data_IF_472732969474
#
_entry.id   IF_472732969474
#
_cell.length_a   1.000
_cell.length_b   1.000
_cell.length_c   1.000
_cell.angle_alpha   90.00
_cell.angle_beta   90.00
_cell.angle_gamma   90.00
#
_symmetry.space_group_name_H-M   'P 1'
#
loop_
_entity.id
_entity.type
_entity.pdbx_description
1 polymer ?
#
# COMPACT_ATOMS: atom_id res chain seq x y z
N UNK A 1 -31.48 -7.30 -1.37
CA UNK A 1 -30.77 -6.09 -1.09
C UNK A 1 -29.30 -6.37 -1.46
N UNK A 2 -29.30 -5.25 -2.13
CA UNK A 2 -27.89 -5.02 -2.37
C UNK A 2 -26.65 -4.93 -1.35
N UNK A 3 -25.41 -5.87 -2.10
CA UNK A 3 -24.35 -6.25 -1.02
C UNK A 3 -23.13 -4.93 -0.73
N UNK A 4 -23.60 -4.14 0.50
CA UNK A 4 -22.99 -3.79 1.07
C UNK A 4 -21.36 -4.12 0.74
N UNK A 5 -20.26 -3.51 0.40
CA UNK A 5 -18.97 -3.89 0.60
C UNK A 5 -18.12 -2.87 0.69
N UNK A 6 -16.87 -2.87 1.91
CA UNK A 6 -15.75 -2.02 1.60
C UNK A 6 -14.75 -2.48 1.12
N UNK A 7 -14.21 -1.81 0.05
CA UNK A 7 -13.41 -2.35 -0.85
C UNK A 7 -12.18 -2.61 -0.83
N UNK A 8 -12.01 -0.50 -0.16
CA UNK A 8 -9.98 0.32 -0.06
C UNK A 8 -10.17 0.76 1.05
N UNK A 9 -9.35 0.68 1.84
CA UNK A 9 -8.97 1.89 2.97
C UNK A 9 -7.60 2.47 1.93
N UNK A 10 -7.07 3.88 1.94
CA UNK A 10 -6.26 4.36 1.55
C UNK A 10 -6.15 5.72 3.01
N UNK A 11 -4.87 5.39 3.06
CA UNK A 11 -3.84 6.13 4.41
C UNK A 11 -3.05 7.52 3.17
N UNK A 12 -3.94 8.72 3.04
CA UNK A 12 -3.07 9.55 2.77
C UNK A 12 -2.70 10.85 3.99
N UNK A 13 -1.92 11.58 3.50
CA UNK A 13 -1.60 13.01 3.66
C UNK A 13 -2.56 13.74 3.26
N UNK A 14 -3.05 14.49 3.96
CA UNK A 14 -3.99 15.87 3.29
C UNK A 14 -3.00 16.98 2.39
N UNK A 15 -2.96 17.18 1.24
CA UNK A 15 -2.03 17.77 0.68
C UNK A 15 -2.80 19.85 1.29
N UNK A 16 -2.56 19.89 2.05
CA UNK A 16 -2.48 21.31 2.32
C UNK A 16 -1.36 22.28 1.76
N UNK A 17 -1.53 23.18 0.93
CA UNK A 17 -0.92 23.90 -0.16
C UNK A 17 0.00 24.20 0.86
N UNK A 18 0.99 24.13 0.07
CA UNK A 18 2.44 24.72 0.52
C UNK A 18 2.96 25.86 1.74
N UNK A 19 1.87 26.74 1.56
CA UNK A 19 1.78 28.50 2.17
C UNK A 19 1.44 28.13 3.68
N UNK A 20 0.20 27.52 4.14
CA UNK A 20 0.19 27.46 5.27
C UNK A 20 1.17 26.56 6.01
N UNK A 21 1.74 27.62 7.26
CA UNK A 21 2.70 27.24 8.36
C UNK A 21 1.99 26.73 9.66
N UNK A 22 0.71 25.81 9.51
CA UNK A 22 0.18 24.57 10.54
C UNK A 22 0.79 23.54 10.71
N UNK A 23 2.01 23.22 11.57
CA UNK A 23 2.81 21.82 11.48
C UNK A 23 1.84 20.54 12.03
N UNK A 24 0.16 20.28 11.88
CA UNK A 24 -0.64 19.19 11.63
C UNK A 24 -0.76 18.81 10.56
N UNK A 25 0.05 18.02 9.74
CA UNK A 25 0.22 17.05 8.88
C UNK A 25 -1.40 16.27 9.26
N UNK A 26 -2.59 16.80 8.78
CA UNK A 26 -3.33 15.72 8.60
C UNK A 26 -3.86 14.49 7.80
N UNK A 27 -3.61 13.91 8.72
CA UNK A 27 -3.60 12.03 8.22
C UNK A 27 -4.90 11.57 7.96
N UNK A 28 -5.43 11.12 6.50
CA UNK A 28 -7.00 11.38 6.04
C UNK A 28 -7.15 9.46 5.71
N UNK A 29 -7.93 9.29 6.20
CA UNK A 29 -8.46 7.25 6.44
C UNK A 29 -9.68 7.86 5.00
N UNK A 30 -9.64 7.11 4.25
CA UNK A 30 -10.49 7.26 3.02
C UNK A 30 -11.02 5.81 2.55
N UNK A 31 -12.77 5.64 3.35
CA UNK A 31 -13.01 4.32 3.44
C UNK A 31 -13.62 4.08 2.13
N UNK A 32 -13.62 3.47 0.54
CA UNK A 32 -14.82 3.20 -0.34
C UNK A 32 -16.04 2.39 0.11
N UNK A 33 -16.89 2.72 -0.11
CA UNK A 33 -18.33 1.57 -0.52
C UNK A 33 -18.92 1.49 -1.37
N UNK A 34 -18.95 0.08 -1.55
CA UNK A 34 -19.46 0.15 -2.83
C UNK A 34 -21.07 -0.06 -2.72
N UNK A 35 -22.07 0.14 -3.52
CA UNK A 35 -23.37 -0.13 -3.73
C UNK A 35 -23.84 -0.60 -5.07
N UNK A 36 -23.60 -1.73 -5.94
CA UNK A 36 -23.84 -1.94 -6.95
C UNK A 36 -22.54 -1.28 -7.65
N UNK A 37 -23.15 -0.37 -8.31
CA UNK A 37 -22.33 0.96 -9.53
C UNK A 37 -21.54 2.31 -9.10
N UNK A 38 -22.65 1.93 -7.85
CA UNK A 38 -22.59 3.62 -6.74
C UNK A 38 -21.38 3.39 -5.67
N UNK A 39 -20.93 4.27 -6.00
CA UNK A 39 -19.34 4.45 -5.10
C UNK A 39 -19.42 6.17 -3.90
N UNK A 40 -19.72 5.60 -2.53
CA UNK A 40 -19.83 6.24 -1.20
C UNK A 40 -18.39 6.17 -0.62
N UNK A 41 -17.78 7.44 -0.72
CA UNK A 41 -16.80 7.83 -0.51
C UNK A 41 -16.79 8.43 1.02
N UNK A 42 -16.64 7.86 2.07
CA UNK A 42 -16.11 8.19 3.60
C UNK A 42 -14.88 8.78 3.97
N UNK A 43 -14.69 9.76 4.80
CA UNK A 43 -13.27 10.47 4.67
C UNK A 43 -13.17 10.65 6.26
N UNK A 44 -12.30 10.08 7.03
CA UNK A 44 -11.51 10.46 8.00
C UNK A 44 -10.56 11.35 8.64
N UNK A 45 -10.89 12.63 8.46
CA UNK A 45 -9.29 13.54 8.82
C UNK A 45 -9.37 13.45 10.39
N UNK A 46 -7.91 12.70 10.31
CA UNK A 46 -7.18 12.34 11.91
C UNK A 46 -6.42 13.45 11.55
N UNK A 47 -6.72 14.40 13.64
CA UNK A 47 -6.08 15.70 13.68
C UNK A 47 -5.36 15.19 14.92
N UNK A 48 -3.83 15.60 14.83
CA UNK A 48 -3.41 15.72 16.11
C UNK A 48 -3.58 16.70 16.78
N UNK A 49 -3.62 16.17 17.86
CA UNK A 49 -4.02 17.55 19.21
C UNK A 49 -2.90 17.31 20.65
N UNK A 50 -2.54 18.49 21.29
CA UNK A 50 -1.70 18.33 22.55
C UNK A 50 -2.78 19.13 23.46
N UNK A 51 -4.18 18.73 22.96
CA UNK A 51 -5.04 19.61 24.15
C UNK A 51 -5.66 18.50 25.01
N UNK A 52 -5.92 17.85 25.88
CA UNK A 52 -6.40 16.55 26.70
C UNK A 52 -7.94 16.61 26.39
N UNK A 53 -8.40 17.41 26.88
CA UNK A 53 -10.30 18.44 26.40
C UNK A 53 -10.59 17.26 24.98
N UNK A 54 -9.52 18.00 23.88
CA UNK A 54 -10.26 17.08 22.70
C UNK A 54 -9.40 15.84 22.34
N UNK A 55 -9.13 15.36 22.71
CA UNK A 55 -8.99 13.73 22.71
C UNK A 55 -9.86 12.82 22.29
N UNK A 56 -9.98 12.12 21.57
CA UNK A 56 -11.12 11.67 20.96
C UNK A 56 -13.03 12.20 21.07
N UNK A 57 -12.77 13.60 20.65
CA UNK A 57 -13.64 13.68 19.93
C UNK A 57 -14.00 13.50 18.39
N UNK A 58 -14.76 13.66 18.20
CA UNK A 58 -15.49 13.49 16.68
C UNK A 58 -16.31 14.30 16.34
N UNK A 59 -16.09 15.15 15.58
CA UNK A 59 -16.64 15.76 15.14
C UNK A 59 -17.24 15.66 13.09
N UNK A 60 -18.83 15.91 13.19
CA UNK A 60 -19.00 15.64 11.39
C UNK A 60 -19.04 17.05 10.86
N UNK A 61 -18.14 16.60 9.86
CA UNK A 61 -17.76 18.41 8.92
C UNK A 61 -18.97 18.87 7.55
N UNK A 62 -19.11 17.06 7.52
CA UNK A 62 -20.30 16.58 6.27
C UNK A 62 -21.13 15.37 6.56
N UNK A 63 -21.79 15.01 5.52
CA UNK A 63 -22.81 13.53 5.62
C UNK A 63 -21.68 12.60 5.36
N UNK A 64 -20.17 12.42 4.74
CA UNK A 64 -19.74 11.77 4.69
C UNK A 64 -17.87 11.86 5.04
N UNK A 65 -17.82 13.49 6.01
CA UNK A 65 -16.73 13.77 6.52
C UNK A 65 -16.83 14.04 7.87
N UNK A 66 -15.54 13.36 8.54
CA UNK A 66 -15.42 13.31 10.09
C UNK A 66 -14.13 13.83 10.10
N UNK A 67 -13.84 14.40 11.45
CA UNK A 67 -12.50 15.01 12.24
C UNK A 67 -12.48 14.16 13.47
N UNK A 68 -11.63 13.48 13.50
CA UNK A 68 -11.08 12.62 14.92
C UNK A 68 -9.91 13.25 15.22
N UNK A 69 -9.80 13.76 16.71
CA UNK A 69 -8.92 14.39 17.40
C UNK A 69 -8.10 13.40 18.52
N UNK A 70 -6.80 13.80 18.01
CA UNK A 70 -6.43 12.71 19.07
C UNK A 70 -5.05 13.07 19.17
N UNK A 71 -4.57 11.99 20.51
CA UNK A 71 -3.24 12.27 20.84
C UNK A 71 -1.99 11.35 19.55
N UNK A 72 -1.44 12.11 20.00
CA UNK A 72 0.07 12.04 18.80
C UNK A 72 0.73 10.72 18.97
N UNK A 73 0.93 11.08 20.88
CA UNK A 73 1.73 9.84 21.49
C UNK A 73 1.37 8.47 21.23
N UNK A 74 0.18 8.09 20.56
CA UNK A 74 -0.50 6.74 20.33
C UNK A 74 -0.15 6.64 18.97
N UNK A 75 -0.13 5.10 18.70
CA UNK A 75 -0.04 4.64 17.66
C UNK A 75 -2.01 4.48 17.27
N UNK A 76 -2.16 5.27 15.82
CA UNK A 76 -4.10 5.59 15.92
C UNK A 76 -4.30 4.76 14.64
N UNK A 77 -3.19 4.09 14.20
CA UNK A 77 -3.70 3.50 12.61
C UNK A 77 -4.48 2.34 12.57
N UNK A 78 -3.96 1.67 13.77
CA UNK A 78 -4.26 0.05 14.00
C UNK A 78 -5.74 0.10 15.06
N UNK A 79 -5.88 1.31 15.46
CA UNK A 79 -6.85 1.48 16.44
C UNK A 79 -8.00 1.78 15.57
N UNK A 80 -7.80 3.00 14.83
CA UNK A 80 -9.09 3.58 13.83
C UNK A 80 -9.29 2.11 12.43
N UNK A 81 -8.58 1.36 12.09
CA UNK A 81 -8.80 0.19 11.60
C UNK A 81 -9.45 -0.57 11.81
N UNK A 82 -9.54 -0.79 13.22
CA UNK A 82 -10.05 -2.05 14.49
C UNK A 82 -11.42 -1.49 14.49
N UNK A 83 -11.54 0.11 14.80
CA UNK A 83 -13.24 0.75 14.81
C UNK A 83 -13.86 0.79 13.80
N UNK A 84 -12.92 1.34 12.33
CA UNK A 84 -13.94 1.50 11.24
C UNK A 84 -14.10 -0.17 10.36
N UNK A 85 -13.28 -1.38 10.54
CA UNK A 85 -13.46 -2.51 10.91
C UNK A 85 -15.36 -2.89 11.43
N UNK A 86 -15.61 -2.66 12.98
CA UNK A 86 -16.34 -2.79 13.55
C UNK A 86 -17.80 -2.18 12.93
N UNK A 87 -17.13 -0.85 13.06
CA UNK A 87 -18.61 -0.06 12.43
C UNK A 87 -19.28 -0.32 10.73
N UNK A 88 -18.20 -0.62 10.11
CA UNK A 88 -18.72 -1.40 9.18
C UNK A 88 -18.95 -3.00 8.53
N UNK A 89 -18.88 -3.69 10.07
CA UNK A 89 -18.89 -5.29 9.73
C UNK A 89 -18.32 -5.64 9.08
N UNK A 90 -16.82 -4.84 9.02
CA UNK A 90 -15.89 -5.95 7.84
C UNK A 90 -15.51 -6.90 8.05
N UNK A 91 -16.19 -8.93 8.28
CA UNK A 91 -15.57 -10.00 8.08
C UNK A 91 -14.57 -10.45 7.46
N UNK A 92 -14.01 -9.45 6.39
CA UNK A 92 -12.79 -9.90 5.01
C UNK A 92 -11.96 -9.08 4.76
N UNK A 93 -10.37 -9.86 4.66
CA UNK A 93 -9.68 -8.89 4.13
C UNK A 93 -10.29 -7.93 3.47
N UNK A 94 -9.05 -6.85 2.73
CA UNK A 94 -10.02 -5.86 2.36
C UNK A 94 -9.39 -5.95 0.87
N UNK A 95 -10.35 -6.16 -0.66
CA UNK A 95 -9.89 -5.80 -1.66
C UNK A 95 -8.41 -5.14 -2.02
N UNK A 96 -8.72 -3.93 -1.25
CA UNK A 96 -7.17 -3.03 -1.55
C UNK A 96 -6.92 -2.43 -0.58
N UNK A 97 -5.70 -2.10 -0.12
CA UNK A 97 -5.01 -1.10 0.50
C UNK A 97 -3.62 -0.35 0.02
N UNK A 98 -3.99 1.39 0.57
CA UNK A 98 -2.77 2.33 0.06
C UNK A 98 -2.05 2.83 0.92
N UNK A 99 -1.00 2.90 1.24
CA UNK A 99 -0.56 3.95 2.04
C UNK A 99 0.29 5.01 1.65
N UNK A 100 -0.08 6.61 1.70
CA UNK A 100 1.05 7.15 1.45
C UNK A 100 1.66 7.89 2.62
N UNK A 101 2.80 6.80 3.39
CA UNK A 101 2.64 7.73 4.46
C UNK A 101 3.52 6.26 5.14
N UNK A 102 4.63 6.14 6.16
CA UNK A 102 5.46 5.42 6.36
C UNK A 102 4.35 4.54 7.28
N UNK A 103 4.86 2.97 7.34
CA UNK A 103 4.26 2.16 8.19
C UNK A 103 4.74 1.42 8.86
N UNK A 104 4.64 1.18 10.03
CA UNK A 104 4.79 0.22 11.10
C UNK A 104 4.13 -1.36 11.56
N UNK A 105 4.90 -1.79 12.05
CA UNK A 105 3.77 -3.67 12.73
C UNK A 105 2.73 -3.29 13.41
N UNK A 106 2.97 -1.86 14.42
CA UNK A 106 1.41 -2.43 15.15
C UNK A 106 0.33 -1.90 14.11
N UNK A 107 0.79 -0.90 12.61
CA UNK A 107 -0.09 -1.04 11.70
C UNK A 107 -0.92 -1.99 11.61
N UNK A 108 -0.56 -3.26 11.43
CA UNK A 108 -0.37 -4.56 10.79
C UNK A 108 -1.15 -5.10 12.37
N UNK A 109 -0.67 -5.18 13.51
CA UNK A 109 -0.73 -5.73 14.62
C UNK A 109 -2.03 -5.73 15.24
N UNK A 110 -2.80 -4.66 14.83
CA UNK A 110 -3.78 -3.80 15.66
C UNK A 110 -4.57 -4.71 14.94
N UNK A 111 -4.86 -4.75 12.94
CA UNK A 111 -5.67 -4.74 12.18
C UNK A 111 -5.51 -5.75 11.43
N UNK A 112 -4.97 -6.75 11.59
CA UNK A 112 -4.60 -8.00 10.98
C UNK A 112 -5.51 -8.74 9.85
N UNK A 113 -6.75 -9.08 10.55
CA UNK A 113 -8.19 -9.46 9.52
C UNK A 113 -8.35 -8.33 7.92
N UNK A 114 -8.33 -7.18 8.40
CA UNK A 114 -8.26 -6.42 6.91
C UNK A 114 -6.84 -6.15 6.55
N UNK A 115 -5.76 -6.23 7.02
CA UNK A 115 -4.68 -5.82 5.86
C UNK A 115 -3.80 -7.09 5.37
N UNK A 116 -3.99 -8.07 6.39
CA UNK A 116 -3.30 -9.37 6.17
C UNK A 116 -3.29 -10.15 4.83
N UNK A 117 -4.49 -9.83 3.85
CA UNK A 117 -4.47 -10.81 2.74
C UNK A 117 -5.00 -9.55 1.44
N UNK A 118 -4.67 -8.13 1.32
CA UNK A 118 -5.24 -7.66 0.11
C UNK A 118 -5.22 -8.08 -0.93
N UNK A 119 -6.23 -7.85 -1.91
CA UNK A 119 -5.98 -8.15 -3.45
C UNK A 119 -5.11 -7.29 -4.09
N UNK A 120 -5.00 -6.29 -3.54
CA UNK A 120 -4.40 -5.35 -4.22
C UNK A 120 -3.29 -4.43 -3.24
N UNK A 121 -1.97 -4.18 -3.26
CA UNK A 121 -1.36 -3.54 -2.71
C UNK A 121 -0.96 -2.04 -3.84
N UNK A 122 -1.30 -0.79 -3.11
CA UNK A 122 -0.65 0.09 -3.35
C UNK A 122 0.50 0.83 -2.73
N UNK A 123 1.48 0.96 -2.97
CA UNK A 123 2.80 1.96 -2.23
C UNK A 123 2.70 3.42 -3.30
N UNK A 124 2.24 4.28 -3.15
CA UNK A 124 2.46 5.59 -3.96
C UNK A 124 3.53 6.36 -2.87
N UNK A 125 4.32 6.17 -2.32
CA UNK A 125 5.63 7.00 -1.61
C UNK A 125 6.50 7.11 -2.08
N UNK A 126 7.21 8.54 -1.94
CA UNK A 126 8.17 9.03 -2.28
C UNK A 126 9.52 8.56 -2.67
N UNK A 127 9.36 8.14 -0.92
CA UNK A 127 10.46 7.07 -0.60
C UNK A 127 10.13 6.21 1.00
N UNK A 128 10.92 5.25 0.94
CA UNK A 128 10.21 3.96 2.23
C UNK A 128 12.03 3.41 2.54
N UNK A 129 11.96 2.71 3.91
CA UNK A 129 12.97 2.37 3.90
C UNK A 129 13.21 0.43 4.04
N UNK A 130 14.50 0.03 4.07
CA UNK A 130 14.74 -1.77 3.83
C UNK A 130 13.26 -2.77 4.68
N UNK A 131 13.37 -1.65 5.76
CA UNK A 131 12.72 -2.34 6.87
C UNK A 131 11.06 -2.13 6.60
N UNK A 132 10.71 -1.04 6.36
CA UNK A 132 9.25 -0.74 6.12
C UNK A 132 9.15 -1.67 4.24
N UNK A 133 9.94 -2.21 3.56
CA UNK A 133 9.25 -3.22 2.65
C UNK A 133 9.44 -4.40 2.97
N UNK A 134 10.05 -4.43 3.61
CA UNK A 134 10.07 -6.07 4.80
C UNK A 134 8.65 -6.79 5.15
N UNK A 135 8.85 -5.62 6.01
CA UNK A 135 7.30 -5.34 6.72
C UNK A 135 6.13 -5.65 5.93
N UNK A 136 5.96 -5.08 4.90
CA UNK A 136 4.75 -4.86 4.45
C UNK A 136 4.64 -5.75 3.49
N UNK A 137 5.83 -6.25 2.74
CA UNK A 137 5.92 -7.86 1.92
C UNK A 137 5.65 -9.23 2.86
N UNK A 138 6.29 -9.10 3.88
CA UNK A 138 6.07 -10.37 5.00
C UNK A 138 4.60 -10.28 5.38
N UNK A 139 3.68 -9.41 5.48
CA UNK A 139 2.41 -8.89 5.91
C UNK A 139 1.31 -8.74 5.39
N UNK A 140 1.93 -8.98 3.90
CA UNK A 140 0.85 -8.91 2.46
C UNK A 140 0.76 -10.16 1.77
N UNK A 141 -0.04 -11.32 2.15
CA UNK A 141 0.27 -12.60 1.63
C UNK A 141 -0.94 -12.34 0.47
N UNK A 142 -0.97 -13.33 -0.46
CA UNK A 142 -1.97 -13.59 -1.41
C UNK A 142 -1.88 -12.60 -2.77
N UNK A 143 -1.06 -11.01 -2.66
CA UNK A 143 -1.29 -10.03 -3.34
C UNK A 143 -1.69 -10.51 -4.60
N UNK A 144 -2.48 -10.09 -5.39
CA UNK A 144 -2.89 -10.27 -6.77
C UNK A 144 -2.11 -9.36 -7.34
N UNK A 145 -2.84 -8.04 -7.00
CA UNK A 145 -1.90 -6.68 -8.06
C UNK A 145 -0.93 -6.07 -6.62
N UNK A 146 0.47 -5.58 -7.30
CA UNK A 146 1.15 -4.68 -6.68
C UNK A 146 1.36 -3.84 -7.60
N UNK A 147 1.84 -2.17 -7.08
CA UNK A 147 1.56 -1.12 -7.92
C UNK A 147 2.60 0.02 -6.41
N UNK A 148 4.04 0.08 -7.38
CA UNK A 148 5.10 0.88 -6.10
C UNK A 148 5.11 2.06 -7.44
N UNK A 149 5.04 2.99 -6.30
CA UNK A 149 5.82 4.40 -7.31
C UNK A 149 7.23 4.61 -6.81
N UNK A 150 7.47 4.28 -5.83
CA UNK A 150 8.99 4.10 -4.69
C UNK A 150 10.09 4.02 -5.60
N UNK A 151 11.13 4.69 -5.56
CA UNK A 151 12.36 4.01 -5.58
C UNK A 151 12.92 3.24 -4.74
N UNK A 152 13.30 1.96 -4.95
CA UNK A 152 13.80 1.09 -4.14
C UNK A 152 15.62 0.88 -3.68
N UNK A 153 15.41 1.54 -2.59
CA UNK A 153 17.20 1.50 -1.55
C UNK A 153 17.77 0.67 -2.52
N UNK A 154 19.05 1.44 -2.75
CA UNK A 154 20.10 0.27 -3.64
C UNK A 154 20.62 -0.51 -2.98
N UNK A 155 20.62 -0.95 -1.55
CA UNK A 155 21.07 -1.41 -0.64
C UNK A 155 20.09 -2.68 -0.42
N UNK A 156 18.84 -2.55 -1.16
CA UNK A 156 18.06 -3.38 -0.24
C UNK A 156 18.08 -4.99 -1.45
N UNK A 157 18.15 -6.15 -0.78
CA UNK A 157 18.24 -7.28 -1.26
C UNK A 157 17.17 -8.58 -0.96
N UNK A 158 16.47 -8.37 -0.16
CA UNK A 158 15.43 -9.43 0.06
C UNK A 158 14.52 -9.58 -0.48
N UNK A 159 14.45 -8.97 -2.02
CA UNK A 159 13.50 -9.57 -3.29
C UNK A 159 12.61 -11.38 -3.01
N UNK A 160 13.48 -11.84 -2.56
CA UNK A 160 12.03 -13.32 -2.13
C UNK A 160 10.78 -13.46 -1.73
N UNK A 161 10.92 -12.70 -0.88
CA UNK A 161 9.47 -12.53 -0.27
C UNK A 161 8.40 -11.27 -0.77
N UNK A 162 8.90 -11.23 -2.31
CA UNK A 162 8.11 -10.16 -3.30
C UNK A 162 7.15 -11.42 -4.13
N UNK A 163 5.79 -11.00 -4.05
CA UNK A 163 5.20 -12.06 -4.73
C UNK A 163 3.57 -11.54 -4.79
N UNK A 164 3.35 -11.65 -6.19
CA UNK A 164 2.45 -11.02 -6.46
C UNK A 164 2.57 -11.23 -8.52
N UNK A 165 0.78 -12.09 -8.13
CA UNK A 165 0.54 -12.17 -9.38
C UNK A 165 1.03 -11.11 -10.51
N UNK A 166 0.81 -10.00 -10.58
CA UNK A 166 0.45 -8.53 -11.21
C UNK A 166 1.40 -7.57 -10.28
N UNK A 167 2.91 -7.27 -10.91
CA UNK A 167 3.86 -6.15 -10.55
C UNK A 167 4.08 -5.27 -11.04
N UNK A 168 3.55 -3.82 -10.88
CA UNK A 168 3.99 -2.50 -11.41
C UNK A 168 4.73 -1.45 -10.64
N UNK A 169 5.92 -1.45 -10.88
CA UNK A 169 7.13 -1.00 -10.41
C UNK A 169 6.91 0.26 -11.45
N UNK A 170 7.25 1.65 -10.17
CA UNK A 170 7.46 2.90 -11.20
C UNK A 170 9.07 2.82 -11.71
N UNK A 171 9.92 1.85 -10.97
CA UNK A 171 11.09 1.78 -10.73
C UNK A 171 11.31 0.58 -10.75
N UNK A 172 12.41 -0.24 -11.64
CA UNK A 172 13.00 -1.32 -11.35
C UNK A 172 13.79 -1.87 -10.33
N UNK A 173 14.30 -3.08 -9.59
CA UNK A 173 14.98 -3.26 -8.52
C UNK A 173 16.85 -2.76 -9.15
N UNK A 174 17.93 -1.89 -8.35
CA UNK A 174 19.00 -1.73 -8.52
C UNK A 174 19.93 -2.58 -8.79
N UNK A 175 19.01 -3.88 -8.50
CA UNK A 175 20.32 -5.06 -8.90
C UNK A 175 19.27 -6.08 -9.82
N UNK A 176 20.23 -6.73 -10.94
CA UNK A 176 19.56 -7.89 -11.72
C UNK A 176 18.78 -8.85 -10.53
N UNK A 177 19.28 -9.30 -9.37
CA UNK A 177 19.33 -10.60 -8.09
C UNK A 177 17.18 -10.02 -8.08
N UNK A 178 17.19 -8.60 -7.62
CA UNK A 178 15.64 -8.34 -7.47
C UNK A 178 14.50 -8.56 -8.32
N UNK A 179 15.24 -8.70 -9.90
CA UNK A 179 14.48 -8.98 -11.23
C UNK A 179 14.12 -10.61 -11.36
N UNK A 180 14.77 -11.56 -10.78
CA UNK A 180 15.18 -12.55 -10.61
C UNK A 180 14.59 -13.67 -9.55
N UNK A 181 14.77 -12.68 -8.44
CA UNK A 181 14.01 -13.55 -6.79
C UNK A 181 12.90 -12.85 -6.96
N UNK A 182 12.10 -12.14 -7.05
CA UNK A 182 10.69 -11.72 -7.19
C UNK A 182 9.66 -12.82 -7.61
N UNK A 183 9.19 -13.39 -7.14
CA UNK A 183 7.65 -13.90 -7.87
C UNK A 183 6.62 -13.19 -8.00
N UNK A 184 6.09 -13.58 -9.55
CA UNK A 184 5.45 -12.71 -10.26
C UNK A 184 4.64 -13.50 -11.20
N UNK A 185 3.51 -13.23 -12.61
CA UNK A 185 3.52 -13.89 -13.10
C UNK A 185 3.43 -12.21 -14.46
N UNK A 186 3.33 -11.55 -14.11
CA UNK A 186 3.34 -10.36 -15.06
C UNK A 186 4.13 -8.94 -14.14
N UNK A 187 5.25 -8.51 -15.18
CA UNK A 187 5.94 -7.30 -14.73
C UNK A 187 5.77 -6.16 -15.71
N UNK A 188 5.78 -4.85 -14.74
CA UNK A 188 5.67 -4.10 -15.95
C UNK A 188 6.58 -3.29 -15.04
N UNK A 189 8.19 -2.63 -15.51
CA UNK A 189 9.01 -1.70 -14.82
C UNK A 189 9.23 -0.59 -16.09
N UNK A 190 8.73 1.21 -15.20
CA UNK A 190 8.71 2.03 -16.41
C UNK A 190 10.12 2.80 -16.59
N UNK A 191 11.23 2.38 -15.16
CA UNK A 191 12.54 3.28 -15.27
C UNK A 191 13.21 2.18 -14.50
N UNK A 192 14.38 1.85 -15.18
CA UNK A 192 15.62 1.24 -14.41
C UNK A 192 16.89 1.49 -14.41
N UNK A 193 17.85 1.76 -13.40
CA UNK A 193 19.27 1.54 -13.42
C UNK A 193 20.08 0.59 -14.10
N UNK A 194 19.31 -0.75 -14.43
CA UNK A 194 20.03 -1.38 -15.16
C UNK A 194 21.15 -1.42 -16.09
N UNK A 195 21.98 -1.63 -16.65
CA UNK A 195 22.63 -2.13 -17.46
C UNK A 195 22.03 -3.00 -18.49
N UNK A 196 22.32 -2.41 -19.71
CA UNK A 196 21.83 -3.60 -20.96
C UNK A 196 22.01 -4.82 -20.59
N UNK A 197 23.43 -5.28 -20.24
CA UNK A 197 23.98 -6.38 -20.00
C UNK A 197 23.00 -7.12 -19.02
N UNK A 198 22.61 -6.20 -18.18
CA UNK A 198 21.84 -7.27 -17.05
C UNK A 198 20.49 -7.47 -17.57
N UNK A 199 19.61 -6.65 -18.34
CA UNK A 199 18.65 -6.82 -18.84
C UNK A 199 18.64 -7.92 -19.62
N UNK A 200 19.69 -7.95 -20.61
CA UNK A 200 19.99 -9.19 -21.85
C UNK A 200 20.21 -10.45 -20.39
N UNK A 201 20.75 -10.48 -19.41
CA UNK A 201 20.84 -11.42 -18.24
C UNK A 201 19.85 -12.04 -18.20
N UNK A 202 18.48 -11.10 -17.64
CA UNK A 202 17.23 -11.16 -17.46
C UNK A 202 16.62 -11.89 -18.59
N UNK A 203 16.52 -11.42 -19.50
CA UNK A 203 16.02 -11.85 -21.02
C UNK A 203 16.41 -13.20 -21.26
N UNK A 204 17.47 -13.29 -21.05
CA UNK A 204 17.86 -14.74 -21.38
C UNK A 204 18.04 -15.89 -20.20
N UNK A 205 17.67 -15.62 -18.79
CA UNK A 205 16.95 -16.38 -18.23
C UNK A 205 15.52 -16.51 -18.18
N UNK A 206 14.95 -15.63 -18.21
CA UNK A 206 13.27 -15.77 -18.92
C UNK A 206 12.96 -16.49 -20.19
N UNK A 207 13.65 -16.58 -21.07
CA UNK A 207 13.68 -17.52 -22.36
C UNK A 207 13.78 -18.55 -21.79
N UNK A 208 14.85 -19.25 -21.06
CA UNK A 208 15.36 -20.24 -20.67
C UNK A 208 14.45 -21.02 -19.69
N UNK A 209 13.69 -20.26 -19.01
CA UNK A 209 12.19 -20.90 -17.73
C UNK A 209 11.23 -21.86 -18.91
N UNK A 210 11.74 -23.05 -18.66
CA UNK A 210 10.30 -23.77 -19.03
C UNK A 210 9.59 -24.08 -18.44
N UNK A 211 8.07 -23.93 -18.96
CA UNK A 211 6.29 -24.40 -18.44
C UNK A 211 6.69 -25.27 -17.46
N UNK A 212 7.75 -25.82 -17.26
CA UNK A 212 8.00 -26.77 -15.48
C UNK A 212 8.57 -26.04 -14.53
N UNK A 213 8.86 -25.26 -14.49
CA UNK A 213 9.26 -23.96 -13.13
C UNK A 213 7.66 -23.01 -13.12
N UNK A 214 6.87 -23.51 -12.68
CA UNK A 214 5.30 -22.87 -12.42
C UNK A 214 5.51 -21.46 -12.58
N UNK A 215 4.69 -21.27 -13.78
CA UNK A 215 3.94 -20.21 -14.42
C UNK A 215 4.43 -18.58 -13.85
N UNK A 216 5.83 -18.42 -13.49
CA UNK A 216 6.28 -16.97 -12.99
C UNK A 216 6.31 -16.38 -13.80
N UNK A 217 6.69 -16.42 -15.42
CA UNK A 217 7.14 -15.64 -16.25
C UNK A 217 5.88 -15.33 -17.58
N UNK A 218 4.87 -14.85 -17.53
CA UNK A 218 3.58 -15.17 -18.45
C UNK A 218 3.55 -13.30 -19.40
N UNK A 219 4.13 -12.43 -18.88
CA UNK A 219 4.10 -11.48 -19.33
C UNK A 219 5.36 -10.00 -18.94
N UNK A 220 6.02 -9.56 -20.00
CA UNK A 220 6.96 -8.24 -19.31
C UNK A 220 7.05 -7.11 -19.93
N UNK A 221 7.30 -5.77 -19.62
CA UNK A 221 7.61 -4.95 -20.12
C UNK A 221 8.60 -4.24 -19.68
N UNK A 222 9.63 -3.72 -19.99
CA UNK A 222 10.63 -3.12 -19.09
C UNK A 222 10.79 -1.62 -20.03
N UNK A 223 9.84 -0.50 -19.76
CA UNK A 223 10.94 0.62 -20.46
C UNK A 223 11.83 1.15 -20.03
N UNK A 224 13.23 1.48 -20.46
CA UNK A 224 14.16 2.25 -20.60
C UNK A 224 13.78 3.71 -20.80
N UNK A 225 13.96 4.81 -20.39
CA UNK A 225 13.83 6.40 -20.55
C UNK A 225 16.14 6.61 -21.03
#
# INVERSE_FOLDING_TARGET
MPKLEIQSIDFSKNKENENEVSESRKNVVMVKQFEEENITIHVFNIIATGIKEDIGMIIQSSEFEWEYHHDPSVNLTGILCNNISKFYNIKNPLKSFSARRELNNLDFDHSPNILSKPEKVYIPMESVSTEELDMIFSKCQNVQFLLTRVEIPDEYDNYGIWNAKQMYLRYAPPKIEGLLNMNYERLICQRSKLKTSDLNLFLKKWLQSDEKEDNKYKTHEILSK
#
